data_IF_981887051343
#
_entry.id   IF_981887051343
#
_cell.length_a   1.000
_cell.length_b   1.000
_cell.length_c   1.000
_cell.angle_alpha   90.00
_cell.angle_beta   90.00
_cell.angle_gamma   90.00
#
_symmetry.space_group_name_H-M   'P 1'
#
loop_
_entity.id
_entity.type
_entity.pdbx_description
1 polymer ?
#
# COMPACT_ATOMS: atom_id res chain seq x y z
N UNK A 1 -13.90 18.94 26.17
CA UNK A 1 -13.55 18.05 25.42
C UNK A 1 -12.80 18.35 24.13
N UNK A 2 -11.93 17.56 23.76
CA UNK A 2 -11.72 17.63 22.24
C UNK A 2 -12.69 17.59 21.46
N UNK A 3 -13.03 18.09 20.19
CA UNK A 3 -14.00 17.63 18.82
C UNK A 3 -13.36 16.70 18.33
N UNK A 4 -14.20 15.46 17.72
CA UNK A 4 -14.01 14.70 17.00
C UNK A 4 -12.86 14.98 15.95
N UNK A 5 -11.63 14.31 15.91
CA UNK A 5 -10.98 14.39 14.61
C UNK A 5 -11.76 13.91 13.63
N UNK A 6 -11.91 14.45 12.05
CA UNK A 6 -12.31 14.26 11.23
C UNK A 6 -11.04 13.86 9.84
N UNK A 7 -11.56 13.47 9.01
CA UNK A 7 -10.61 12.81 7.69
C UNK A 7 -10.30 14.49 6.64
N UNK A 8 -10.82 15.51 7.10
CA UNK A 8 -10.77 16.95 7.07
C UNK A 8 -9.74 17.31 7.76
N UNK A 9 -9.49 17.12 8.84
CA UNK A 9 -8.36 17.21 9.96
C UNK A 9 -7.12 16.58 9.81
N UNK A 10 -7.51 15.78 9.01
CA UNK A 10 -5.94 14.92 8.82
C UNK A 10 -5.40 15.30 7.53
N UNK A 11 -6.18 15.55 6.35
CA UNK A 11 -6.26 16.23 5.14
C UNK A 11 -5.17 17.05 4.84
N UNK A 12 -5.96 18.38 6.12
CA UNK A 12 -5.18 19.64 6.39
C UNK A 12 -4.19 19.52 6.84
N UNK A 13 -3.61 18.67 7.43
CA UNK A 13 -1.88 18.50 7.98
C UNK A 13 -0.58 18.34 6.85
N UNK A 14 -1.33 17.95 5.72
CA UNK A 14 -0.63 17.75 4.39
C UNK A 14 -0.67 19.06 3.51
N UNK A 15 -0.10 19.17 3.11
CA UNK A 15 0.48 19.72 1.58
C UNK A 15 1.26 19.73 1.14
N UNK A 16 1.08 19.26 -0.71
CA UNK A 16 2.40 19.53 -1.62
C UNK A 16 3.43 19.98 -1.53
N UNK A 17 4.68 19.77 -1.37
CA UNK A 17 5.93 20.52 -1.58
C UNK A 17 6.09 20.78 0.03
N UNK A 18 5.36 19.99 1.08
CA UNK A 18 6.09 19.86 2.01
C UNK A 18 7.45 19.73 2.53
N UNK A 19 8.21 20.71 2.96
CA UNK A 19 10.03 20.33 3.35
C UNK A 19 9.60 19.44 4.42
N UNK A 20 11.03 18.66 4.31
CA UNK A 20 11.57 17.78 5.56
C UNK A 20 10.81 18.02 6.51
N UNK A 21 11.29 19.51 7.10
CA UNK A 21 11.02 19.54 8.81
C UNK A 21 9.46 19.91 9.29
N UNK A 22 8.65 20.39 7.69
CA UNK A 22 7.33 20.39 8.11
C UNK A 22 6.64 19.04 8.01
N UNK A 23 7.26 18.22 7.64
CA UNK A 23 7.06 16.37 7.21
C UNK A 23 7.53 16.06 8.84
N UNK A 24 8.29 16.03 9.39
CA UNK A 24 8.27 15.67 10.95
C UNK A 24 7.93 16.50 11.92
N UNK A 25 7.15 17.73 11.65
CA UNK A 25 6.40 18.35 12.63
C UNK A 25 4.64 18.03 12.18
N UNK A 26 4.55 17.40 10.89
CA UNK A 26 3.56 16.76 10.98
C UNK A 26 2.95 15.87 11.83
N UNK A 27 4.61 14.78 11.69
CA UNK A 27 4.68 13.55 12.16
C UNK A 27 4.07 13.64 13.61
N UNK A 28 4.56 14.42 14.31
CA UNK A 28 4.84 14.52 15.45
C UNK A 28 3.46 15.00 16.27
N UNK A 29 2.86 16.44 15.36
CA UNK A 29 1.61 16.23 15.78
C UNK A 29 0.27 15.12 15.50
N UNK A 30 0.27 13.92 14.65
CA UNK A 30 0.06 12.90 14.95
C UNK A 30 0.21 11.62 15.59
N UNK A 31 1.17 12.08 16.16
CA UNK A 31 1.60 10.98 17.25
C UNK A 31 0.96 11.81 17.99
N UNK A 32 0.97 13.10 18.34
CA UNK A 32 0.08 13.26 20.05
C UNK A 32 -1.17 12.99 20.29
N UNK A 33 -1.61 12.99 18.29
CA UNK A 33 -3.15 12.98 18.05
C UNK A 33 -3.37 11.51 18.77
N UNK A 34 -2.53 10.56 17.84
CA UNK A 34 -2.92 9.27 18.56
C UNK A 34 -2.44 9.06 19.52
N UNK A 35 -1.27 9.60 20.55
CA UNK A 35 -1.20 9.43 21.79
C UNK A 35 -2.91 9.97 22.84
N UNK A 36 -3.49 10.07 22.24
CA UNK A 36 -4.93 10.95 22.90
C UNK A 36 -5.93 9.76 22.83
N UNK A 37 -5.60 8.72 22.40
CA UNK A 37 -6.59 7.60 21.54
C UNK A 37 -8.28 7.93 20.80
N UNK A 38 -8.24 6.86 20.22
CA UNK A 38 -9.51 7.38 18.95
C UNK A 38 -10.81 7.27 20.14
N UNK A 39 -11.54 8.06 20.03
CA UNK A 39 -13.02 8.51 20.52
C UNK A 39 -14.40 8.19 20.18
N UNK A 40 -15.37 7.84 20.13
CA UNK A 40 -16.44 8.00 19.87
C UNK A 40 -16.85 9.14 18.83
N UNK A 41 -17.25 8.95 17.58
CA UNK A 41 -17.23 10.08 16.74
C UNK A 41 -16.37 10.38 15.99
N UNK A 42 -14.88 9.56 15.76
CA UNK A 42 -13.80 10.27 15.59
C UNK A 42 -13.76 9.53 13.99
N UNK A 43 -13.50 9.94 13.22
CA UNK A 43 -13.63 9.45 11.71
C UNK A 43 -12.50 8.83 11.30
N UNK A 44 -10.92 9.35 12.25
CA UNK A 44 -9.83 8.70 12.04
C UNK A 44 -9.90 8.25 13.16
N UNK A 45 -9.14 6.96 13.38
CA UNK A 45 -8.47 6.48 14.61
C UNK A 45 -7.13 6.42 14.78
N UNK A 46 -6.39 5.87 16.17
CA UNK A 46 -4.98 6.05 16.23
C UNK A 46 -4.03 5.51 15.29
N UNK A 47 -4.40 4.15 14.73
CA UNK A 47 -4.03 3.81 13.50
C UNK A 47 -3.69 4.38 12.27
N UNK A 48 -4.75 5.23 11.86
CA UNK A 48 -4.43 5.45 10.64
C UNK A 48 -3.79 6.89 10.90
N UNK A 49 -3.65 7.32 11.86
CA UNK A 49 -2.81 7.90 12.27
C UNK A 49 -1.75 8.16 12.30
N UNK A 50 -1.08 7.10 13.04
CA UNK A 50 0.23 6.62 13.17
C UNK A 50 0.44 6.24 11.64
N UNK A 51 -0.36 5.70 10.41
CA UNK A 51 0.36 5.11 9.12
C UNK A 51 0.90 6.70 8.91
N UNK A 52 -0.42 7.63 8.88
CA UNK A 52 0.32 9.13 7.75
C UNK A 52 1.43 9.31 8.55
N UNK A 53 1.30 9.40 10.23
CA UNK A 53 2.48 9.84 10.88
C UNK A 53 4.18 9.14 10.21
N UNK A 54 4.19 7.70 10.06
CA UNK A 54 5.01 6.78 9.07
C UNK A 54 5.10 7.16 7.75
N UNK A 55 4.34 7.57 7.21
CA UNK A 55 4.54 7.71 5.97
C UNK A 55 4.82 9.39 5.61
N UNK A 56 4.76 9.86 6.51
CA UNK A 56 5.42 11.44 6.64
C UNK A 56 6.96 11.53 6.78
N UNK A 57 7.91 10.56 7.75
CA UNK A 57 8.68 9.54 8.21
C UNK A 57 9.49 9.45 6.91
N UNK A 58 8.83 8.15 5.92
CA UNK A 58 9.69 7.53 5.10
C UNK A 58 9.89 8.74 4.13
N UNK A 59 8.91 9.49 3.63
CA UNK A 59 8.79 10.36 2.22
C UNK A 59 10.28 11.05 2.51
N UNK A 60 10.57 11.63 3.99
CA UNK A 60 11.78 12.25 3.83
C UNK A 60 13.02 11.94 4.61
N UNK A 61 13.13 10.47 4.25
CA UNK A 61 14.21 9.57 4.79
C UNK A 61 14.33 9.17 6.58
N UNK A 62 13.49 9.39 6.73
CA UNK A 62 13.88 9.40 8.17
C UNK A 62 12.97 7.35 8.66
N UNK A 63 13.79 6.86 7.83
CA UNK A 63 12.77 5.23 7.78
C UNK A 63 12.90 5.13 9.11
N UNK A 64 14.10 5.17 9.65
CA UNK A 64 13.97 4.14 11.27
C UNK A 64 12.65 4.98 12.21
N UNK A 65 12.53 6.30 12.32
CA UNK A 65 11.47 6.51 13.02
C UNK A 65 9.99 6.43 12.32
N UNK A 66 10.15 6.30 11.27
CA UNK A 66 8.87 5.83 9.90
C UNK A 66 8.81 4.42 11.08
N UNK A 67 9.43 3.41 11.06
CA UNK A 67 9.41 2.28 11.46
C UNK A 67 9.09 2.22 12.87
N UNK A 68 9.67 2.53 13.75
CA UNK A 68 9.09 2.49 14.93
C UNK A 68 8.05 2.71 14.85
N UNK A 69 7.17 4.30 14.31
CA UNK A 69 6.16 4.67 14.16
C UNK A 69 4.96 3.42 13.68
N UNK A 70 5.46 2.76 12.96
CA UNK A 70 4.04 1.76 12.34
C UNK A 70 3.79 0.60 12.83
N UNK A 71 5.71 0.26 14.20
CA UNK A 71 5.34 -0.84 14.83
C UNK A 71 4.42 -0.10 15.74
N UNK A 72 4.16 1.24 16.22
CA UNK A 72 2.81 1.41 17.30
C UNK A 72 1.37 1.53 16.48
N UNK A 73 1.58 1.45 15.01
CA UNK A 73 0.38 1.57 14.30
C UNK A 73 -0.68 0.49 14.54
N UNK A 74 0.76 -0.76 14.02
CA UNK A 74 -0.04 -1.71 14.18
C UNK A 74 -0.34 -2.72 15.65
N UNK A 75 0.41 -1.83 16.22
CA UNK A 75 -0.01 -2.28 18.15
C UNK A 75 -1.23 -1.52 18.61
N UNK A 76 -2.01 -0.81 18.32
CA UNK A 76 -2.89 -0.46 18.32
C UNK A 76 -4.26 -1.77 18.69
N UNK A 77 -4.29 -2.33 17.30
CA UNK A 77 -5.00 -3.36 17.02
C UNK A 77 -6.41 -2.53 16.41
N UNK A 78 -6.06 -1.75 16.02
CA UNK A 78 -7.01 -0.85 15.25
C UNK A 78 -7.01 -1.17 13.89
N UNK A 79 -8.74 -0.86 12.88
CA UNK A 79 -8.12 -1.50 11.66
C UNK A 79 -7.75 0.15 10.78
N UNK A 80 -6.96 -0.48 9.68
CA UNK A 80 -6.66 0.44 8.61
C UNK A 80 -6.77 -0.09 7.24
N UNK A 81 -7.49 0.42 6.61
CA UNK A 81 -7.62 0.01 4.97
C UNK A 81 -6.52 0.76 4.18
N UNK A 82 -5.34 0.21 3.65
CA UNK A 82 -5.09 -2.02 3.39
C UNK A 82 -4.44 -1.40 4.59
N UNK A 83 -4.33 -3.21 4.91
CA UNK A 83 -4.09 -3.70 6.11
C UNK A 83 -2.84 -2.84 6.94
N UNK A 84 -2.82 -2.05 7.95
CA UNK A 84 -1.49 -1.58 8.69
C UNK A 84 -0.40 -2.42 8.77
N UNK A 85 -0.53 -3.91 8.47
CA UNK A 85 1.28 -4.59 8.10
C UNK A 85 1.59 -4.22 7.13
N UNK A 86 0.86 -3.42 5.68
CA UNK A 86 1.34 -3.35 4.69
C UNK A 86 2.46 -2.04 4.54
N UNK A 87 2.34 -0.89 5.67
CA UNK A 87 3.11 -0.25 5.83
C UNK A 87 3.90 -0.32 6.55
N UNK A 88 4.07 -1.78 7.69
CA UNK A 88 5.20 -1.83 8.26
C UNK A 88 5.83 -2.86 7.87
N UNK A 89 5.45 -3.17 6.42
CA UNK A 89 6.16 -4.40 5.81
C UNK A 89 7.48 -3.37 4.79
N UNK A 90 6.51 -2.26 4.37
CA UNK A 90 7.22 -1.48 3.10
C UNK A 90 8.28 -0.66 3.99
N UNK A 91 8.22 -0.06 5.35
CA UNK A 91 8.94 0.25 6.10
C UNK A 91 10.40 -0.34 6.81
N UNK A 92 10.02 -2.43 7.25
CA UNK A 92 11.20 -2.62 7.07
C UNK A 92 11.89 -2.69 6.28
N UNK A 93 11.56 -2.90 4.28
CA UNK A 93 12.39 -2.64 3.45
C UNK A 93 13.27 -2.01 3.28
N UNK A 94 12.35 -0.35 3.77
CA UNK A 94 13.52 0.79 3.47
C UNK A 94 14.31 0.65 4.47
N UNK A 95 14.19 -0.04 5.95
CA UNK A 95 15.63 -0.07 6.80
C UNK A 95 16.67 -1.18 6.86
N UNK A 96 16.56 -1.84 5.70
CA UNK A 96 16.91 -2.83 5.22
C UNK A 96 16.98 -4.73 5.78
N UNK A 97 15.49 -4.30 6.68
CA UNK A 97 15.54 -5.48 7.50
C UNK A 97 14.36 -6.41 7.02
N UNK A 98 15.26 -7.13 6.04
CA UNK A 98 14.45 -7.90 4.70
C UNK A 98 13.99 -9.16 5.27
N UNK A 99 14.58 -10.05 6.61
CA UNK A 99 14.18 -10.76 7.02
C UNK A 99 12.56 -10.56 7.84
N UNK A 100 12.41 -9.57 8.84
CA UNK A 100 11.67 -9.45 9.22
C UNK A 100 9.90 -8.59 8.36
N UNK A 101 10.73 -8.41 6.65
CA UNK A 101 9.96 -8.21 6.31
C UNK A 101 9.10 -9.43 5.54
N UNK A 102 9.68 -10.41 5.60
CA UNK A 102 9.58 -11.65 4.54
C UNK A 102 8.80 -12.47 5.93
N UNK A 103 9.46 -12.59 6.76
CA UNK A 103 8.46 -13.26 8.10
C UNK A 103 6.98 -12.31 8.11
N UNK A 104 7.03 -11.55 8.08
CA UNK A 104 5.40 -10.56 8.12
C UNK A 104 4.68 -11.02 6.82
N UNK A 105 5.29 -10.51 5.70
CA UNK A 105 4.73 -10.97 4.45
C UNK A 105 4.06 -12.70 4.77
N UNK A 106 5.21 -13.32 5.32
CA UNK A 106 4.83 -14.79 5.32
C UNK A 106 3.24 -15.42 6.23
N UNK A 107 3.48 -14.13 7.15
CA UNK A 107 2.37 -14.43 8.11
C UNK A 107 0.92 -13.71 7.00
N UNK A 108 1.06 -12.59 6.50
CA UNK A 108 0.13 -12.44 5.61
C UNK A 108 -0.54 -13.51 5.19
N UNK A 109 0.20 -13.82 3.78
CA UNK A 109 0.16 -15.11 2.90
C UNK A 109 -0.80 -16.25 3.67
N UNK A 110 -0.38 -16.68 4.45
CA UNK A 110 -1.06 -17.31 5.64
C UNK A 110 -2.69 -17.37 5.42
N UNK A 111 -2.69 -15.79 6.02
CA UNK A 111 -3.68 -15.34 6.42
C UNK A 111 -4.50 -15.25 5.10
N UNK A 112 -4.62 -15.12 3.96
CA UNK A 112 -5.04 -15.22 2.74
C UNK A 112 -6.15 -13.71 2.91
N UNK A 113 -5.43 -12.52 3.04
CA UNK A 113 -6.68 -11.56 2.99
C UNK A 113 -7.36 -11.56 1.72
N UNK A 114 -8.60 -11.27 2.18
CA UNK A 114 -9.34 -10.69 1.00
C UNK A 114 -8.95 -9.54 0.51
N UNK A 115 -8.91 -8.27 1.07
CA UNK A 115 -8.35 -7.21 0.64
C UNK A 115 -7.57 -7.33 -0.75
N UNK A 116 -7.32 -7.10 -1.79
CA UNK A 116 -6.43 -7.13 -3.26
C UNK A 116 -5.29 -6.11 -3.10
N UNK A 117 -5.51 -4.91 -1.90
CA UNK A 117 -4.56 -3.97 -2.25
C UNK A 117 -3.18 -4.52 -1.58
N UNK A 118 -3.69 -5.60 -0.50
CA UNK A 118 -2.53 -5.87 0.08
C UNK A 118 -1.38 -6.74 -0.54
N UNK A 119 -1.98 -7.28 -1.93
CA UNK A 119 -0.98 -8.49 -2.41
C UNK A 119 -0.67 -7.03 -3.34
N UNK A 120 -1.20 -5.86 -3.75
CA UNK A 120 0.10 -4.67 -4.86
C UNK A 120 0.61 -4.13 -4.10
N UNK A 121 0.32 -3.78 -3.11
CA UNK A 121 1.59 -2.87 -1.46
C UNK A 121 2.79 -4.11 -1.83
N UNK A 122 2.52 -5.07 -1.05
CA UNK A 122 3.71 -5.69 -1.03
C UNK A 122 4.21 -6.83 -2.67
N UNK A 123 3.45 -6.44 -3.57
CA UNK A 123 4.35 -6.62 -4.99
C UNK A 123 4.97 -5.42 -5.21
N UNK A 124 4.66 -4.28 -5.09
CA UNK A 124 5.32 -2.84 -5.33
C UNK A 124 6.24 -2.79 -4.27
N UNK A 125 6.57 -3.01 -3.12
CA UNK A 125 7.42 -2.74 -2.19
C UNK A 125 8.93 -3.59 -2.79
N UNK A 126 8.37 -5.20 -3.19
CA UNK A 126 9.52 -5.63 -3.23
C UNK A 126 10.02 -5.66 -4.44
N UNK A 127 9.15 -5.02 -5.94
CA UNK A 127 9.67 -4.31 -6.84
C UNK A 127 10.41 -2.98 -6.60
N UNK A 128 10.56 -2.23 -5.75
CA UNK A 128 10.97 -0.77 -5.68
C UNK A 128 12.29 -1.27 -4.94
N UNK A 129 12.21 -2.33 -4.13
CA UNK A 129 13.83 -3.03 -3.27
C UNK A 129 14.40 -3.96 -4.10
N UNK A 130 14.13 -4.34 -5.62
CA UNK A 130 14.78 -5.03 -6.30
C UNK A 130 14.74 -6.78 -6.64
N UNK A 131 13.47 -6.73 -5.55
CA UNK A 131 13.59 -8.85 -4.73
C UNK A 131 12.02 -8.68 -6.25
N UNK A 132 12.05 -8.90 -7.35
CA UNK A 132 11.86 -8.98 -8.65
C UNK A 132 10.93 -10.30 -8.49
N UNK A 133 11.41 -11.03 -8.03
CA UNK A 133 10.85 -12.70 -7.95
C UNK A 133 9.74 -12.77 -6.61
N UNK A 134 9.94 -12.12 -5.49
CA UNK A 134 8.96 -11.93 -4.45
C UNK A 134 7.97 -11.15 -5.02
N UNK A 135 7.82 -9.99 -5.68
CA UNK A 135 6.89 -9.32 -6.21
C UNK A 135 6.08 -9.72 -7.77
N UNK A 136 6.29 -10.32 -7.97
CA UNK A 136 5.76 -11.35 -9.19
C UNK A 136 4.89 -12.49 -8.28
N UNK A 137 5.70 -12.74 -7.52
CA UNK A 137 4.93 -13.61 -6.83
C UNK A 137 3.30 -12.84 -6.09
N UNK A 138 3.71 -11.76 -5.37
CA UNK A 138 2.62 -11.30 -4.26
C UNK A 138 1.84 -10.60 -6.28
N UNK A 139 1.98 -10.33 -6.76
CA UNK A 139 1.14 -9.65 -7.53
C UNK A 139 0.71 -10.92 -8.49
N UNK A 140 1.14 -11.73 -8.67
CA UNK A 140 0.13 -12.95 -8.87
C UNK A 140 -0.38 -13.40 -8.52
N UNK A 141 -0.62 -13.56 -7.20
CA UNK A 141 -1.05 -13.74 -6.05
C UNK A 141 -2.61 -12.89 -5.59
N UNK A 142 -2.26 -11.19 -5.84
CA UNK A 142 -3.14 -10.97 -5.92
C UNK A 142 -4.32 -10.91 -6.93
N UNK A 143 -3.80 -11.15 -8.84
CA UNK A 143 -4.65 -11.26 -9.73
C UNK A 143 -5.39 -12.52 -9.39
N UNK A 144 -4.95 -13.99 -9.23
CA UNK A 144 -6.07 -14.81 -9.10
C UNK A 144 -6.98 -14.68 -7.41
N UNK A 145 -6.44 -13.86 -6.68
CA UNK A 145 -7.02 -13.26 -5.67
C UNK A 145 -8.45 -12.32 -5.99
N UNK A 146 -8.43 -11.41 -7.51
CA UNK A 146 -9.03 -10.73 -7.53
C UNK A 146 -9.85 -11.19 -8.52
N UNK A 147 -9.55 -12.69 -9.32
CA UNK A 147 -10.15 -13.69 -10.23
C UNK A 147 -11.38 -13.87 -9.69
N UNK A 148 -10.60 -15.25 -8.63
CA UNK A 148 -11.27 -16.04 -7.53
C UNK A 148 -13.07 -15.22 -6.84
N UNK A 149 -12.71 -13.92 -6.67
CA UNK A 149 -13.59 -13.32 -6.00
C UNK A 149 -14.82 -12.84 -6.53
N UNK A 150 -14.36 -12.84 -7.83
CA UNK A 150 -15.53 -12.58 -9.30
C UNK A 150 -15.90 -13.41 -9.45
N UNK A 151 -15.36 -15.07 -9.66
CA UNK A 151 -15.93 -16.11 -9.86
C UNK A 151 -16.88 -17.15 -9.01
N UNK A 152 -17.41 -16.34 -8.05
CA UNK A 152 -17.86 -16.57 -6.88
C UNK A 152 -19.47 -15.49 -6.33
N UNK A 153 -19.07 -14.88 -7.46
CA UNK A 153 -19.95 -13.45 -7.29
C UNK A 153 -20.93 -13.62 -8.56
N UNK A 154 -21.83 -14.37 -8.41
CA UNK A 154 -22.69 -14.73 -9.54
C UNK A 154 -22.85 -14.13 -10.89
N UNK A 155 -22.68 -12.82 -10.96
CA UNK A 155 -22.61 -11.92 -12.44
C UNK A 155 -21.95 -10.72 -12.65
N UNK A 156 -20.44 -10.71 -11.98
CA UNK A 156 -19.10 -9.76 -12.78
C UNK A 156 -18.87 -9.68 -13.86
N UNK A 157 -18.89 -9.00 -15.04
CA UNK A 157 -18.57 -8.85 -15.81
C UNK A 157 -17.57 -8.83 -15.74
N UNK A 158 -16.41 -9.12 -17.27
CA UNK A 158 -15.05 -9.81 -17.51
C UNK A 158 -14.45 -8.30 -17.39
N UNK A 159 -15.36 -7.58 -18.14
CA UNK A 159 -14.91 -5.86 -17.74
C UNK A 159 -14.59 -5.51 -16.50
N UNK A 160 -15.35 -5.73 -15.62
CA UNK A 160 -15.48 -5.43 -13.96
C UNK A 160 -13.98 -6.12 -13.26
N UNK A 161 -14.35 -7.34 -13.66
CA UNK A 161 -12.87 -8.00 -12.88
C UNK A 161 -11.80 -7.08 -13.75
N UNK A 162 -11.22 -7.14 -15.15
CA UNK A 162 -10.20 -6.21 -15.32
C UNK A 162 -9.80 -4.50 -14.94
N UNK A 163 -10.89 -4.18 -14.16
CA UNK A 163 -10.79 -2.86 -13.81
C UNK A 163 -10.47 -3.11 -12.18
N UNK A 164 -10.96 -4.33 -11.73
CA UNK A 164 -10.68 -4.57 -9.87
C UNK A 164 -9.28 -5.00 -10.05
N UNK A 165 -8.76 -6.28 -11.13
CA UNK A 165 -6.98 -6.39 -11.44
C UNK A 165 -6.38 -5.68 -11.83
N UNK A 166 -6.56 -4.34 -12.53
CA UNK A 166 -5.87 -3.58 -13.51
C UNK A 166 -4.79 -3.47 -13.11
N UNK A 167 -4.60 -2.71 -11.86
CA UNK A 167 -3.07 -2.28 -11.27
C UNK A 167 -2.34 -3.72 -10.87
N UNK A 168 -2.70 -4.69 -10.30
CA UNK A 168 -2.07 -5.55 -10.06
C UNK A 168 -1.55 -6.45 -11.24
N UNK A 169 -2.27 -6.44 -12.45
CA UNK A 169 -2.13 -6.68 -14.37
C UNK A 169 -0.77 -5.84 -14.62
N UNK A 170 -1.08 -4.57 -14.32
CA UNK A 170 -0.27 -3.47 -14.74
C UNK A 170 1.48 -3.63 -14.29
N UNK A 171 1.19 -3.75 -12.88
CA UNK A 171 2.25 -3.83 -11.98
C UNK A 171 3.13 -5.31 -12.35
N UNK A 172 2.33 -6.54 -12.47
CA UNK A 172 2.68 -7.65 -13.08
C UNK A 172 3.47 -8.02 -14.13
N UNK A 173 2.65 -7.28 -15.14
CA UNK A 173 3.38 -7.19 -16.30
C UNK A 173 4.89 -6.28 -16.49
N UNK A 174 4.93 -5.42 -15.57
CA UNK A 174 6.24 -4.88 -15.93
C UNK A 174 7.60 -5.57 -14.80
N UNK A 175 7.03 -6.35 -13.99
CA UNK A 175 8.17 -7.10 -13.23
C UNK A 175 8.37 -8.26 -14.00
N UNK A 176 7.34 -8.74 -14.46
CA UNK A 176 7.45 -9.79 -16.11
C UNK A 176 8.32 -9.66 -16.72
N UNK A 177 8.33 -8.32 -17.66
CA UNK A 177 9.27 -7.73 -18.10
C UNK A 177 10.86 -7.65 -18.02
N UNK A 178 10.88 -7.19 -16.71
CA UNK A 178 12.20 -7.06 -15.87
C UNK A 178 12.73 -8.15 -15.81
N UNK A 179 12.09 -9.64 -15.40
CA UNK A 179 12.57 -10.72 -15.28
C UNK A 179 12.43 -11.51 -16.40
N UNK A 180 13.11 -10.78 -17.78
CA UNK A 180 12.86 -11.40 -19.28
C UNK A 180 11.68 -12.68 -19.06
N UNK A 181 10.06 -12.75 -18.75
CA UNK A 181 9.41 -13.17 -18.49
C UNK A 181 8.70 -13.25 -20.16
N UNK A 182 8.58 -14.02 -21.18
CA UNK A 182 7.19 -14.04 -22.25
C UNK A 182 6.14 -13.31 -21.83
N UNK A 183 5.61 -12.53 -22.00
CA UNK A 183 3.98 -12.14 -22.25
C UNK A 183 3.05 -13.22 -22.30
N UNK A 184 2.30 -13.40 -21.20
CA UNK A 184 1.06 -14.19 -20.74
C UNK A 184 -0.22 -13.84 -21.51
N UNK A 185 -1.49 -14.59 -21.32
CA UNK A 185 -2.60 -14.21 -21.62
C UNK A 185 -3.07 -13.15 -20.86
N UNK A 186 -2.65 -12.71 -19.60
CA UNK A 186 -2.82 -11.57 -18.23
C UNK A 186 -2.01 -10.44 -18.93
N UNK A 187 -1.09 -10.43 -19.20
CA UNK A 187 -0.16 -9.38 -19.95
C UNK A 187 -0.81 -8.88 -20.96
N UNK A 188 -1.70 -9.84 -22.32
CA UNK A 188 -2.27 -9.57 -23.35
C UNK A 188 -3.51 -8.49 -22.82
N UNK A 189 -4.11 -8.88 -21.32
CA UNK A 189 -5.23 -8.19 -20.85
C UNK A 189 -5.35 -6.83 -20.89
N UNK A 190 -4.25 -6.37 -20.77
CA UNK A 190 -3.61 -4.71 -20.11
C UNK A 190 -3.17 -4.21 -21.51
N UNK A 191 -3.96 -2.92 -21.88
CA UNK A 191 -4.00 -2.38 -23.20
C UNK A 191 -2.56 -2.11 -22.73
N UNK A 192 -1.62 -1.62 -24.14
CA UNK A 192 -0.40 -1.28 -23.65
C UNK A 192 -0.72 0.36 -23.37
N UNK A 193 0.22 0.99 -22.62
CA UNK A 193 0.16 2.78 -22.26
C UNK A 193 0.37 3.34 -23.83
N UNK A 194 -0.60 4.14 -24.00
CA UNK A 194 0.02 4.79 -24.97
C UNK A 194 1.15 5.23 -25.47
N UNK A 195 1.84 4.50 -26.50
CA UNK A 195 3.42 4.93 -26.86
C UNK A 195 3.55 6.69 -27.19
N UNK A 196 4.35 7.64 -26.35
CA UNK A 196 4.26 8.75 -26.14
C UNK A 196 4.43 9.30 -27.78
N UNK A 197 4.70 8.81 -28.83
CA UNK A 197 4.72 9.22 -30.34
C UNK A 197 3.48 9.04 -30.37
N UNK A 198 2.08 8.77 -30.22
CA UNK A 198 0.84 9.01 -30.61
C UNK A 198 0.46 10.09 -29.95
N UNK A 199 0.75 11.15 -30.56
CA UNK A 199 0.13 12.96 -30.22
C UNK A 199 -1.37 12.67 -30.28
N UNK A 200 -2.57 12.24 -29.25
CA UNK A 200 -3.94 12.37 -29.25
C UNK A 200 -4.08 13.67 -30.17
N UNK A 201 -3.64 14.33 -30.66
CA UNK A 201 -3.79 15.52 -31.81
C UNK A 201 -3.78 15.57 -33.05
N UNK A 202 -3.44 14.27 -33.42
CA UNK A 202 -2.74 14.11 -35.31
C UNK A 202 -4.03 13.13 -35.89
#
# INVERSE_FOLDING_TARGET
MRRPRTQDDLDATYSPGQTPEQSRAVARQLEAWAAEGTRPGDEVNAAELLVFAGSQLSRVGDVQEALRVLRRAVATGEPVDPDVRCFLHHALLEVGDVDAARELAGQLRRERPSDVDVYLLLGEDYEVHGDLREAHRWLTLGVRRSLDDVIDGDDASEDQVLRQAAHLLVSRGRVRRALGMPADEWDELVPEPPTLDEDPFE
#
